data_IF_872106156796
#
_entry.id   IF_872106156796
#
_cell.length_a   1.000
_cell.length_b   1.000
_cell.length_c   1.000
_cell.angle_alpha   90.00
_cell.angle_beta   90.00
_cell.angle_gamma   90.00
#
_symmetry.space_group_name_H-M   'P 1'
#
loop_
_entity.id
_entity.type
_entity.pdbx_description
1 polymer ?
#
# COMPACT_ATOMS: atom_id res chain seq x y z
N UNK A 1 67.27 -32.90 20.42
CA UNK A 1 66.24 -33.92 21.05
C UNK A 1 65.03 -33.08 21.64
N UNK A 2 63.77 -33.68 21.62
CA UNK A 2 62.65 -33.62 20.51
C UNK A 2 61.56 -32.83 20.54
N UNK A 3 60.88 -33.13 19.21
CA UNK A 3 59.38 -32.99 18.59
C UNK A 3 58.09 -32.24 19.76
N UNK A 4 57.20 -31.97 18.96
CA UNK A 4 56.38 -32.60 18.28
C UNK A 4 55.04 -31.44 17.36
N UNK A 5 55.38 -31.69 15.97
CA UNK A 5 54.60 -31.45 14.98
C UNK A 5 53.07 -32.07 14.88
N UNK A 6 51.91 -31.23 15.25
CA UNK A 6 50.50 -32.02 15.56
C UNK A 6 49.97 -32.24 14.50
N UNK A 7 49.88 -33.53 13.68
CA UNK A 7 48.82 -33.49 12.80
C UNK A 7 47.18 -33.52 12.64
N UNK A 8 46.55 -32.71 12.52
CA UNK A 8 45.10 -32.70 12.74
C UNK A 8 44.33 -33.04 11.49
N UNK A 9 43.33 -34.78 11.59
CA UNK A 9 43.10 -35.19 10.89
C UNK A 9 41.79 -34.51 9.60
N UNK A 10 41.22 -34.19 8.73
CA UNK A 10 40.40 -33.63 7.60
C UNK A 10 39.33 -34.24 7.84
N UNK A 11 38.64 -34.57 8.90
CA UNK A 11 37.46 -35.63 9.29
C UNK A 11 36.41 -34.94 9.72
N UNK A 12 36.90 -34.09 10.30
CA UNK A 12 36.29 -32.91 11.40
C UNK A 12 35.59 -31.58 10.44
N UNK A 13 36.22 -31.48 9.19
CA UNK A 13 35.52 -30.22 8.65
C UNK A 13 34.26 -30.52 7.65
N UNK A 14 34.05 -32.10 7.22
CA UNK A 14 33.53 -32.70 6.21
C UNK A 14 31.77 -32.79 7.39
N UNK A 15 32.22 -33.51 8.65
CA UNK A 15 30.75 -33.43 9.25
C UNK A 15 30.02 -32.13 9.71
N UNK A 16 30.36 -31.14 10.13
CA UNK A 16 30.14 -29.69 10.61
C UNK A 16 29.09 -29.25 9.44
N UNK A 17 29.87 -29.19 8.37
CA UNK A 17 29.19 -28.48 7.03
C UNK A 17 27.89 -29.11 6.51
N UNK A 18 27.44 -30.60 6.63
CA UNK A 18 26.79 -31.11 6.55
C UNK A 18 25.65 -30.74 7.61
N UNK A 19 25.38 -30.80 8.44
CA UNK A 19 24.65 -30.38 9.74
C UNK A 19 24.48 -29.16 9.73
N UNK A 20 25.54 -28.39 9.43
CA UNK A 20 25.12 -26.58 9.06
C UNK A 20 24.06 -26.18 8.21
N UNK A 21 23.90 -27.27 6.68
CA UNK A 21 23.14 -27.22 5.69
C UNK A 21 21.71 -27.87 5.89
N UNK A 22 21.63 -28.91 6.79
CA UNK A 22 20.54 -29.65 6.71
C UNK A 22 19.48 -28.14 7.92
N UNK A 23 20.15 -27.74 8.93
CA UNK A 23 19.78 -27.10 9.84
C UNK A 23 19.53 -25.53 8.98
N UNK A 24 20.11 -24.83 8.34
CA UNK A 24 19.62 -24.26 7.10
C UNK A 24 18.34 -24.12 6.47
N UNK A 25 18.68 -25.33 6.12
CA UNK A 25 17.13 -25.93 5.48
C UNK A 25 16.15 -25.90 5.75
N UNK A 26 15.89 -26.58 6.86
CA UNK A 26 14.71 -26.78 7.60
C UNK A 26 13.97 -25.57 8.47
N UNK A 27 15.17 -24.64 8.85
CA UNK A 27 14.67 -23.17 9.66
C UNK A 27 14.25 -22.21 8.23
N UNK A 28 14.51 -22.86 7.11
CA UNK A 28 13.53 -21.54 5.59
C UNK A 28 12.51 -22.16 5.38
N UNK A 29 12.41 -23.74 5.54
CA UNK A 29 11.07 -23.99 5.16
C UNK A 29 10.12 -24.11 6.04
N UNK A 30 10.19 -24.42 7.54
CA UNK A 30 8.92 -24.35 8.78
C UNK A 30 9.21 -22.68 8.41
N UNK A 31 10.36 -21.61 7.68
CA UNK A 31 9.54 -20.22 8.10
C UNK A 31 8.63 -20.17 6.56
N UNK A 32 9.07 -20.99 5.42
CA UNK A 32 7.68 -20.59 4.34
C UNK A 32 6.55 -20.67 5.20
N UNK A 33 6.56 -21.99 5.53
CA UNK A 33 5.38 -22.55 5.84
C UNK A 33 4.28 -21.88 6.68
N UNK A 34 4.93 -21.06 7.46
CA UNK A 34 4.64 -19.92 8.41
C UNK A 34 3.53 -19.29 7.62
N UNK A 35 4.47 -18.38 6.76
CA UNK A 35 4.10 -17.37 6.22
C UNK A 35 2.60 -17.72 5.48
N UNK A 36 2.63 -18.99 4.61
CA UNK A 36 1.71 -19.66 3.58
C UNK A 36 1.13 -19.70 4.90
N UNK A 37 0.85 -19.94 5.84
CA UNK A 37 -0.10 -20.40 6.89
C UNK A 37 -0.94 -19.04 7.37
N UNK A 38 -0.09 -18.03 7.48
CA UNK A 38 -0.62 -16.45 8.12
C UNK A 38 -1.68 -16.07 6.51
N UNK A 39 -0.91 -16.51 5.70
CA UNK A 39 -1.84 -15.39 4.65
C UNK A 39 -3.06 -16.07 3.89
N UNK A 40 -2.99 -17.73 4.18
CA UNK A 40 -4.15 -18.15 4.01
C UNK A 40 -5.16 -18.20 4.99
N UNK A 41 -5.14 -17.74 6.39
CA UNK A 41 -5.69 -17.49 7.36
C UNK A 41 -6.56 -16.05 7.12
N UNK A 42 -5.37 -14.94 6.59
CA UNK A 42 -5.93 -13.94 6.25
C UNK A 42 -6.69 -13.60 4.97
N UNK A 43 -6.41 -14.58 4.15
CA UNK A 43 -7.34 -15.01 2.56
C UNK A 43 -8.86 -15.17 3.11
N UNK A 44 -9.05 -16.10 4.23
CA UNK A 44 -10.25 -16.40 4.67
C UNK A 44 -10.90 -15.36 5.10
N UNK A 45 -10.47 -14.38 6.06
CA UNK A 45 -11.01 -13.25 6.64
C UNK A 45 -10.98 -12.36 5.67
N UNK A 46 -10.38 -11.92 4.64
CA UNK A 46 -10.84 -11.35 3.57
C UNK A 46 -12.10 -11.62 3.13
N UNK A 47 -12.34 -12.93 2.65
CA UNK A 47 -12.55 -13.33 1.79
C UNK A 47 -14.71 -12.97 2.77
N UNK A 48 -14.54 -13.66 3.93
CA UNK A 48 -15.73 -13.17 4.97
C UNK A 48 -16.00 -11.93 4.96
N UNK A 49 -15.00 -11.03 5.29
CA UNK A 49 -15.05 -9.59 5.35
C UNK A 49 -16.07 -9.03 4.12
N UNK A 50 -15.63 -9.46 3.01
CA UNK A 50 -16.05 -8.82 1.85
C UNK A 50 -17.56 -9.72 1.45
N UNK A 51 -17.97 -10.85 1.91
CA UNK A 51 -19.16 -11.12 2.02
C UNK A 51 -20.24 -10.54 2.86
N UNK A 52 -19.97 -10.14 4.27
CA UNK A 52 -20.58 -9.01 4.63
C UNK A 52 -20.79 -7.86 4.10
N UNK A 53 -19.72 -7.15 3.66
CA UNK A 53 -19.84 -5.83 3.25
C UNK A 53 -20.33 -5.45 1.89
N UNK A 54 -20.60 -6.88 0.80
CA UNK A 54 -21.30 -7.08 -0.14
C UNK A 54 -22.48 -6.47 0.04
N UNK A 55 -23.50 -7.17 0.87
CA UNK A 55 -24.83 -7.04 1.37
C UNK A 55 -25.45 -5.30 1.30
N UNK A 56 -24.06 -4.34 1.61
CA UNK A 56 -24.42 -3.20 1.71
C UNK A 56 -24.03 -2.26 0.90
N UNK A 57 -22.19 -2.62 0.11
CA UNK A 57 -21.83 -1.55 -0.53
C UNK A 57 -21.95 -2.14 -2.18
N UNK A 58 -22.91 -2.78 -2.87
CA UNK A 58 -22.82 -3.11 -4.20
C UNK A 58 -22.71 -1.96 -5.10
N UNK A 59 -23.20 -0.71 -4.67
CA UNK A 59 -23.01 0.49 -5.48
C UNK A 59 -21.97 1.23 -5.44
N UNK A 60 -21.03 0.76 -4.75
CA UNK A 60 -19.33 1.04 -4.68
C UNK A 60 -18.41 -0.33 -5.32
N UNK A 61 -19.38 -1.29 -6.13
CA UNK A 61 -18.66 -2.48 -6.49
C UNK A 61 -18.65 -3.92 -6.03
N UNK A 62 -19.17 -4.19 -5.08
CA UNK A 62 -19.42 -4.85 -4.05
C UNK A 62 -20.22 -5.82 -4.36
N UNK A 63 -20.22 -6.67 -6.00
CA UNK A 63 -20.62 -7.19 -6.21
C UNK A 63 -20.39 -8.65 -4.88
N UNK A 64 -21.89 -9.61 -5.54
CA UNK A 64 -20.95 -10.82 -4.45
C UNK A 64 -22.19 -11.98 -5.37
N UNK A 65 -21.29 -12.36 -6.16
CA UNK A 65 -22.38 -13.56 -7.45
C UNK A 65 -21.48 -15.22 -7.30
N UNK A 66 -21.11 -15.22 -5.97
CA UNK A 66 -20.46 -16.71 -5.87
C UNK A 66 -21.17 -17.99 -6.15
N UNK A 67 -21.07 -18.76 -6.95
CA UNK A 67 -21.53 -20.16 -7.35
C UNK A 67 -20.65 -21.07 -6.62
N UNK A 68 -19.72 -21.20 -6.56
CA UNK A 68 -19.23 -22.94 -5.96
C UNK A 68 -18.38 -22.35 -4.78
N UNK A 69 -18.39 -23.19 -3.81
CA UNK A 69 -17.61 -22.08 -1.87
C UNK A 69 -16.39 -22.79 -2.49
N UNK A 70 -16.35 -24.41 -3.49
CA UNK A 70 -14.60 -25.10 -3.45
C UNK A 70 -13.94 -24.24 -4.26
N UNK A 71 -14.63 -23.32 -5.43
CA UNK A 71 -13.86 -22.52 -6.20
C UNK A 71 -13.16 -21.37 -5.53
N UNK A 72 -13.66 -21.02 -4.31
CA UNK A 72 -13.16 -19.74 -3.22
C UNK A 72 -12.33 -20.43 -2.15
N UNK A 73 -12.38 -21.54 -1.63
CA UNK A 73 -11.52 -21.98 -0.95
C UNK A 73 -10.18 -22.71 -1.83
N UNK A 74 -10.12 -22.83 -3.22
CA UNK A 74 -9.40 -23.41 -3.68
C UNK A 74 -8.74 -22.31 -4.38
N UNK A 75 -9.18 -21.04 -4.74
CA UNK A 75 -8.59 -19.55 -5.07
C UNK A 75 -7.97 -19.33 -3.25
N UNK A 76 -8.05 -19.65 -2.22
CA UNK A 76 -7.65 -19.00 -1.08
C UNK A 76 -6.54 -20.10 -0.66
N UNK A 77 -6.26 -21.07 -1.19
CA UNK A 77 -4.89 -21.80 -0.93
C UNK A 77 -4.13 -21.58 -2.07
N UNK A 78 -4.35 -21.14 -3.68
CA UNK A 78 -3.62 -20.82 -4.54
C UNK A 78 -3.31 -19.24 -4.47
N UNK A 79 -4.19 -18.25 -3.75
CA UNK A 79 -3.61 -17.23 -3.86
C UNK A 79 -2.84 -16.88 -2.63
N UNK A 80 -2.58 -17.64 -2.02
CA UNK A 80 -1.59 -17.81 -0.54
C UNK A 80 0.04 -17.83 -1.06
N UNK A 81 -0.17 -18.76 -1.72
CA UNK A 81 1.12 -19.27 -2.55
C UNK A 81 2.20 -18.60 -3.03
N UNK A 82 2.32 -17.27 -3.50
CA UNK A 82 2.91 -16.61 -3.62
C UNK A 82 4.07 -15.88 -2.28
N UNK A 83 3.05 -15.81 -0.71
CA UNK A 83 3.80 -15.85 0.31
C UNK A 83 5.24 -16.45 0.77
N UNK A 84 5.06 -17.45 0.05
CA UNK A 84 5.99 -18.42 0.10
C UNK A 84 7.76 -17.79 -0.58
N UNK A 85 7.26 -16.70 -1.26
CA UNK A 85 8.71 -16.25 -1.76
C UNK A 85 8.75 -15.07 -1.19
N UNK A 86 8.03 -14.22 -0.38
CA UNK A 86 8.03 -12.89 0.53
C UNK A 86 9.58 -13.47 1.30
N UNK A 87 10.42 -12.45 1.92
CA UNK A 87 11.49 -12.20 2.38
C UNK A 87 11.05 -12.30 3.91
N UNK A 88 11.58 -13.38 4.79
CA UNK A 88 11.18 -13.49 6.41
C UNK A 88 11.66 -12.23 7.07
N UNK A 89 12.78 -11.25 6.74
CA UNK A 89 13.64 -10.55 7.09
C UNK A 89 13.95 -9.38 5.59
N UNK A 90 13.41 -8.98 5.92
CA UNK A 90 13.55 -7.50 4.69
C UNK A 90 14.36 -7.20 5.09
N UNK A 91 15.62 -6.54 4.63
CA UNK A 91 16.95 -5.76 4.51
C UNK A 91 16.53 -4.26 3.78
N UNK A 92 15.82 -4.39 2.19
CA UNK A 92 15.66 -3.15 1.87
C UNK A 92 13.91 -2.85 1.79
N UNK A 93 13.91 -1.47 1.18
CA UNK A 93 12.47 -1.40 1.24
C UNK A 93 11.66 -1.92 0.41
N UNK A 94 12.15 -2.11 -1.01
CA UNK A 94 11.40 -3.05 -1.95
C UNK A 94 10.86 -4.20 -1.29
N UNK A 95 11.60 -5.15 -0.33
CA UNK A 95 11.56 -6.33 0.44
C UNK A 95 10.70 -5.81 1.49
N UNK A 96 10.15 -4.68 1.83
CA UNK A 96 9.44 -4.12 2.86
C UNK A 96 8.18 -3.89 2.24
N UNK A 97 8.32 -3.50 1.39
CA UNK A 97 7.10 -2.62 0.62
C UNK A 97 6.21 -4.03 -0.25
N UNK A 98 7.04 -4.80 -0.77
CA UNK A 98 6.62 -6.60 -1.40
C UNK A 98 5.52 -7.09 -0.38
N UNK A 99 5.68 -7.00 0.61
CA UNK A 99 4.91 -7.54 2.54
C UNK A 99 3.55 -6.58 2.56
N UNK A 100 3.88 -5.24 2.08
CA UNK A 100 2.20 -4.35 2.14
C UNK A 100 1.62 -4.30 0.71
N UNK A 101 2.48 -4.84 -0.58
CA UNK A 101 1.89 -4.54 -1.96
C UNK A 101 1.28 -6.01 -1.86
N UNK A 102 1.31 -7.16 -0.99
CA UNK A 102 1.22 -8.10 -1.40
C UNK A 102 -0.26 -8.36 -0.16
N UNK A 103 0.09 -7.92 0.79
CA UNK A 103 -1.62 -7.83 1.50
C UNK A 103 -2.45 -6.83 1.61
N UNK A 104 -2.04 -5.80 0.82
CA UNK A 104 -3.26 -4.63 0.76
C UNK A 104 -3.73 -4.74 -0.86
N UNK A 105 -3.05 -5.33 -1.77
CA UNK A 105 -3.16 -5.21 -3.11
C UNK A 105 -3.04 -6.41 -3.87
N UNK A 106 -2.56 -7.38 -3.65
CA UNK A 106 -2.05 -8.39 -4.67
C UNK A 106 -3.39 -9.75 -4.25
N UNK A 107 -3.63 -9.80 -2.43
CA UNK A 107 -4.29 -10.64 -1.88
C UNK A 107 -5.39 -10.46 -2.26
N UNK A 108 -6.26 -8.99 -2.07
CA UNK A 108 -7.71 -9.07 -2.56
C UNK A 108 -7.86 -9.03 -4.03
N UNK A 109 -6.95 -8.36 -4.66
CA UNK A 109 -7.21 -8.01 -6.50
C UNK A 109 -7.41 -9.69 -6.65
N UNK A 110 -6.48 -10.93 -6.00
CA UNK A 110 -6.40 -12.36 -6.48
C UNK A 110 -7.83 -12.91 -5.80
N UNK A 111 -8.71 -12.50 -5.06
CA UNK A 111 -9.74 -13.16 -3.85
C UNK A 111 -10.68 -12.46 -4.22
N UNK A 112 -11.19 -10.98 -4.73
CA UNK A 112 -12.81 -10.59 -4.71
C UNK A 112 -12.88 -11.18 -5.94
N UNK A 113 -12.64 -10.71 -7.58
CA UNK A 113 -12.95 -11.49 -8.55
C UNK A 113 -13.74 -12.69 -8.47
N UNK A 114 -12.85 -13.34 -7.92
CA UNK A 114 -13.73 -15.25 -7.05
C UNK A 114 -14.94 -14.88 -7.02
N UNK A 115 -15.24 -14.11 -6.11
CA UNK A 115 -16.59 -13.35 -5.47
C UNK A 115 -16.99 -12.60 -6.33
N UNK A 116 -16.35 -12.25 -7.55
CA UNK A 116 -17.47 -11.18 -8.13
C UNK A 116 -17.90 -11.66 -9.63
N UNK A 117 -17.24 -12.91 -10.18
CA UNK A 117 -17.44 -13.05 -11.62
C UNK A 117 -17.07 -14.92 -11.70
N UNK A 118 -17.63 -15.57 -10.51
CA UNK A 118 -17.70 -17.20 -10.55
C UNK A 118 -18.49 -17.39 -11.36
N UNK A 119 -19.54 -17.16 -11.96
CA UNK A 119 -20.05 -17.11 -13.29
C UNK A 119 -19.77 -17.20 -14.53
N UNK A 120 -18.49 -16.26 -14.53
CA UNK A 120 -17.95 -17.01 -15.94
C UNK A 120 -16.40 -17.16 -15.73
N UNK A 121 -15.95 -19.02 -15.34
CA UNK A 121 -14.36 -19.15 -15.65
C UNK A 121 -13.59 -19.31 -16.49
N UNK A 122 -14.18 -18.66 -17.22
CA UNK A 122 -13.38 -18.16 -18.57
C UNK A 122 -12.71 -16.96 -18.20
N UNK A 123 -13.40 -15.79 -18.18
CA UNK A 123 -12.78 -14.39 -17.91
C UNK A 123 -12.05 -14.76 -16.04
N UNK A 124 -12.35 -15.70 -14.96
CA UNK A 124 -11.90 -15.61 -13.98
C UNK A 124 -10.99 -16.16 -14.23
N UNK A 125 -10.66 -16.87 -14.75
CA UNK A 125 -8.96 -17.98 -15.19
C UNK A 125 -8.36 -16.94 -15.48
N UNK A 126 -8.58 -15.94 -16.94
CA UNK A 126 -7.33 -15.23 -16.98
C UNK A 126 -7.37 -14.05 -16.37
N UNK A 127 -8.39 -13.51 -15.32
CA UNK A 127 -7.88 -12.15 -14.53
C UNK A 127 -7.27 -13.23 -13.38
N UNK A 128 -7.67 -14.26 -12.57
CA UNK A 128 -7.12 -14.79 -11.53
C UNK A 128 -5.50 -15.08 -12.10
N UNK A 129 -5.15 -15.76 -12.82
CA UNK A 129 -4.43 -16.31 -13.80
C UNK A 129 -3.42 -14.81 -14.32
N UNK A 130 -3.45 -13.73 -14.91
CA UNK A 130 -2.75 -12.43 -15.03
C UNK A 130 -2.47 -12.01 -13.60
N UNK A 131 -3.21 -12.21 -12.64
CA UNK A 131 -3.44 -11.47 -11.32
C UNK A 131 -1.97 -12.19 -10.74
N UNK A 132 -2.22 -13.51 -10.44
CA UNK A 132 -1.23 -14.36 -9.86
C UNK A 132 0.05 -14.28 -10.79
N UNK A 133 0.71 -14.69 -12.14
CA UNK A 133 1.72 -14.76 -12.44
C UNK A 133 2.08 -13.27 -12.57
N UNK A 134 1.47 -11.89 -12.24
CA UNK A 134 2.05 -10.51 -11.89
C UNK A 134 2.80 -10.80 -10.39
N UNK A 135 1.82 -11.24 -9.59
CA UNK A 135 2.24 -11.54 -8.10
C UNK A 135 3.65 -12.09 -8.05
N UNK A 136 3.88 -13.31 -8.41
CA UNK A 136 5.06 -14.07 -8.79
C UNK A 136 6.32 -13.68 -8.92
N UNK A 137 5.73 -12.54 -10.24
CA UNK A 137 7.08 -11.74 -10.85
C UNK A 137 7.51 -10.53 -10.00
N UNK A 138 6.20 -9.48 -9.43
CA UNK A 138 6.35 -8.72 -8.43
C UNK A 138 7.12 -9.09 -6.91
N UNK A 139 6.72 -9.78 -6.70
CA UNK A 139 7.38 -10.50 -5.36
C UNK A 139 9.24 -11.58 -5.69
N UNK A 140 9.18 -12.17 -6.91
CA UNK A 140 10.17 -12.41 -7.36
C UNK A 140 11.66 -11.47 -7.11
N UNK A 141 10.95 -10.70 -8.70
CA UNK A 141 11.93 -9.08 -8.60
C UNK A 141 12.62 -8.88 -7.40
N UNK A 142 11.19 -8.31 -6.39
CA UNK A 142 11.31 -7.44 -5.46
C UNK A 142 12.21 -8.33 -4.21
N UNK A 143 12.16 -9.57 -4.27
CA UNK A 143 13.44 -10.57 -3.17
C UNK A 143 14.91 -10.10 -3.54
N UNK A 144 15.16 -9.42 -4.76
CA UNK A 144 16.25 -9.74 -5.19
C UNK A 144 17.25 -8.40 -4.47
N UNK A 145 18.58 -8.49 -4.47
CA UNK A 145 19.65 -7.46 -3.48
C UNK A 145 19.79 -6.41 -4.47
N UNK A 146 20.36 -4.90 -3.84
CA UNK A 146 20.14 -3.79 -4.41
C UNK A 146 21.39 -3.31 -4.13
N UNK A 147 22.04 -2.91 -5.19
CA UNK A 147 23.09 -1.94 -5.11
C UNK A 147 23.20 -0.74 -4.62
N UNK A 148 23.20 -0.59 -3.38
CA UNK A 148 22.91 0.88 -2.52
C UNK A 148 24.02 2.13 -3.47
N UNK A 149 23.42 3.54 -3.15
CA UNK A 149 24.05 4.72 -3.68
C UNK A 149 24.05 5.53 -2.31
N UNK A 150 25.67 5.85 -2.26
CA UNK A 150 26.53 6.48 -1.16
C UNK A 150 25.31 8.04 -0.80
N UNK A 151 24.77 8.33 -0.08
CA UNK A 151 24.26 9.94 0.58
C UNK A 151 25.22 10.59 0.27
N UNK A 152 24.73 11.77 -0.09
CA UNK A 152 25.84 12.93 -0.39
C UNK A 152 25.48 13.79 1.44
N UNK A 153 26.64 14.27 1.89
CA UNK A 153 26.17 15.14 3.07
C UNK A 153 26.02 16.68 3.22
N UNK A 154 24.55 16.29 3.66
CA UNK A 154 24.39 17.98 3.84
C UNK A 154 24.29 18.28 5.00
N UNK A 155 24.03 19.49 5.56
CA UNK A 155 24.11 20.22 6.54
C UNK A 155 22.92 20.05 7.46
N UNK A 156 23.16 19.59 8.84
CA UNK A 156 21.75 19.30 9.39
C UNK A 156 20.87 20.79 9.75
N UNK A 157 21.59 21.92 9.87
CA UNK A 157 21.18 22.84 9.88
C UNK A 157 20.34 23.71 8.17
N UNK A 158 20.67 23.71 6.90
CA UNK A 158 20.15 23.37 6.06
C UNK A 158 19.29 22.37 5.73
N UNK A 159 19.42 21.06 5.62
CA UNK A 159 18.57 20.08 5.65
C UNK A 159 17.19 20.45 6.44
N UNK A 160 17.15 20.26 7.55
CA UNK A 160 15.85 20.30 8.76
C UNK A 160 15.29 22.14 8.52
N UNK A 161 16.59 23.02 8.36
CA UNK A 161 15.95 24.87 7.52
C UNK A 161 14.73 24.73 6.58
N UNK A 162 15.27 24.07 5.72
CA UNK A 162 14.55 24.24 4.42
C UNK A 162 13.46 22.94 4.62
N UNK A 163 13.38 21.83 5.13
CA UNK A 163 12.52 20.87 5.53
C UNK A 163 11.10 21.46 6.70
N UNK A 164 11.39 22.12 7.44
CA UNK A 164 10.99 23.24 8.19
C UNK A 164 9.97 24.24 7.62
N UNK A 165 10.67 24.83 6.47
CA UNK A 165 10.27 26.20 6.05
C UNK A 165 8.66 25.50 4.99
N UNK A 166 9.39 24.49 3.94
CA UNK A 166 8.56 23.87 3.08
C UNK A 166 7.16 23.68 3.83
N UNK A 167 7.15 22.91 5.03
CA UNK A 167 6.27 22.01 5.71
C UNK A 167 5.49 22.81 5.93
N UNK A 168 5.99 24.51 6.64
CA UNK A 168 5.56 25.03 7.39
C UNK A 168 4.67 25.94 6.91
N UNK A 169 5.28 26.11 5.34
CA UNK A 169 4.47 27.12 3.92
C UNK A 169 3.03 26.36 3.47
N UNK A 170 3.30 24.78 3.07
CA UNK A 170 2.07 24.29 2.87
C UNK A 170 1.21 23.76 3.72
N UNK A 171 1.79 23.51 5.56
CA UNK A 171 0.56 23.41 6.24
C UNK A 171 -0.48 25.02 6.76
N UNK A 172 0.89 25.94 6.46
CA UNK A 172 -0.15 27.72 6.64
C UNK A 172 -1.20 27.52 5.56
N UNK A 173 -0.61 27.20 4.12
CA UNK A 173 -1.56 27.18 2.81
C UNK A 173 -2.91 26.65 3.43
N UNK A 174 -2.89 25.62 3.61
CA UNK A 174 -3.66 24.98 3.96
C UNK A 174 -4.33 24.99 4.89
N UNK A 175 -3.97 25.73 6.17
CA UNK A 175 -4.74 26.47 7.04
C UNK A 175 -5.62 27.49 6.43
N UNK A 176 -5.09 28.55 5.51
CA UNK A 176 -5.51 29.38 4.83
C UNK A 176 -6.72 29.32 4.05
N UNK A 177 -6.14 28.33 3.09
CA UNK A 177 -7.50 28.28 2.34
C UNK A 177 -8.44 27.31 2.41
N UNK A 178 -8.36 26.65 3.59
CA UNK A 178 -10.02 26.23 4.36
C UNK A 178 -10.16 27.16 5.38
N UNK A 179 -9.53 28.42 5.95
CA UNK A 179 -9.91 29.23 6.84
C UNK A 179 -11.10 29.09 7.78
N UNK A 180 -12.38 29.45 7.81
CA UNK A 180 -13.51 29.50 8.64
C UNK A 180 -13.72 28.24 8.37
N UNK A 181 -13.46 27.59 7.63
CA UNK A 181 -14.27 26.24 7.32
C UNK A 181 -13.52 24.61 7.80
N UNK A 182 -12.80 25.34 8.61
CA UNK A 182 -12.03 24.38 9.57
C UNK A 182 -12.26 24.07 10.65
N UNK A 183 -13.21 22.76 10.80
CA UNK A 183 -14.38 22.77 11.71
C UNK A 183 -13.54 21.24 12.15
N UNK A 184 -13.57 20.80 13.54
CA UNK A 184 -13.31 19.60 13.96
C UNK A 184 -14.49 18.91 13.92
N UNK A 185 -14.86 18.42 12.99
CA UNK A 185 -16.53 18.13 13.09
C UNK A 185 -16.68 16.55 13.69
N UNK A 186 -17.75 16.33 14.17
CA UNK A 186 -18.02 14.57 14.75
C UNK A 186 -17.97 13.65 13.53
N UNK A 187 -17.67 12.86 13.53
CA UNK A 187 -17.73 11.85 12.32
C UNK A 187 -19.08 11.65 11.45
N UNK A 188 -20.13 11.65 12.14
CA UNK A 188 -21.52 12.09 11.31
C UNK A 188 -21.88 13.30 10.16
N UNK A 189 -21.60 14.27 10.61
CA UNK A 189 -21.52 15.33 9.45
C UNK A 189 -20.51 15.61 8.26
N UNK A 190 -19.50 14.69 7.75
CA UNK A 190 -18.65 14.74 7.11
C UNK A 190 -18.64 14.93 5.44
N UNK A 191 -19.88 14.17 5.18
CA UNK A 191 -20.47 14.68 3.93
C UNK A 191 -21.15 15.76 3.32
N UNK A 192 -21.95 16.77 4.13
CA UNK A 192 -21.67 18.20 4.21
C UNK A 192 -20.40 19.11 3.64
N UNK A 193 -19.38 18.38 4.68
CA UNK A 193 -18.45 19.59 4.14
C UNK A 193 -17.71 19.17 3.30
N UNK A 194 -17.83 18.38 2.64
CA UNK A 194 -17.25 17.67 1.59
C UNK A 194 -17.31 18.38 -0.16
N UNK A 195 -19.03 18.75 0.44
CA UNK A 195 -19.20 20.08 -0.78
C UNK A 195 -18.63 21.03 -0.91
N UNK A 196 -18.78 21.79 0.70
CA UNK A 196 -17.78 23.04 0.72
C UNK A 196 -16.71 22.91 1.19
N UNK A 197 -15.90 21.93 1.18
CA UNK A 197 -14.22 21.80 1.10
C UNK A 197 -13.90 22.05 -0.19
N UNK A 198 -15.03 21.07 -1.37
CA UNK A 198 -14.16 20.85 -2.76
C UNK A 198 -13.96 22.39 -3.12
N UNK A 199 -14.36 23.38 -2.65
CA UNK A 199 -14.67 24.35 -3.52
C UNK A 199 -13.28 25.37 -2.91
N UNK A 200 -12.61 24.93 -2.09
CA UNK A 200 -11.90 25.11 -1.06
C UNK A 200 -10.35 24.50 -2.03
N UNK A 201 -10.59 23.68 -2.09
CA UNK A 201 -9.48 22.48 -2.97
C UNK A 201 -9.61 22.66 -4.31
N UNK A 202 -10.66 23.48 -5.23
CA UNK A 202 -10.42 23.40 -6.85
C UNK A 202 -8.71 24.12 -6.84
N UNK A 203 -8.10 24.48 -6.03
CA UNK A 203 -6.76 25.25 -6.19
C UNK A 203 -5.66 24.33 -6.29
N UNK A 204 -5.32 23.78 -7.67
CA UNK A 204 -4.26 22.96 -7.76
C UNK A 204 -3.13 22.38 -6.78
N UNK A 205 -2.75 23.64 -6.38
CA UNK A 205 -1.19 23.83 -5.43
C UNK A 205 -1.87 23.67 -4.14
N UNK A 206 -3.11 23.77 -3.63
CA UNK A 206 -3.66 23.29 -2.48
C UNK A 206 -3.62 22.25 -2.16
N UNK A 207 -4.66 21.37 -3.11
CA UNK A 207 -4.32 19.80 -3.44
C UNK A 207 -3.30 18.58 -3.44
N UNK A 208 -2.12 19.48 -3.98
CA UNK A 208 -0.74 19.09 -4.01
C UNK A 208 0.05 19.04 -3.14
N UNK A 209 -0.58 20.17 -1.84
CA UNK A 209 0.36 20.52 -0.62
C UNK A 209 -0.35 19.45 0.22
N UNK A 210 -1.61 19.35 0.44
CA UNK A 210 -2.47 18.52 1.36
C UNK A 210 -1.92 16.71 0.89
N UNK A 211 -1.78 16.35 -0.39
CA UNK A 211 -1.14 15.17 -0.82
C UNK A 211 0.68 15.03 -0.51
N UNK A 212 1.06 15.88 -0.71
CA UNK A 212 2.44 15.48 -0.11
C UNK A 212 2.46 16.10 1.20
N UNK A 213 2.23 16.81 2.01
CA UNK A 213 2.38 16.67 3.72
C UNK A 213 1.65 15.59 4.40
N UNK A 214 0.45 14.50 3.68
CA UNK A 214 -0.11 13.71 4.25
C UNK A 214 0.40 12.44 3.65
N UNK A 215 1.31 12.07 2.76
CA UNK A 215 1.83 11.38 2.14
C UNK A 215 3.17 10.92 2.26
N UNK A 216 4.16 11.89 2.42
CA UNK A 216 5.44 12.21 2.61
C UNK A 216 6.27 12.73 3.37
N UNK A 217 5.70 14.24 3.95
CA UNK A 217 6.08 14.95 4.97
C UNK A 217 5.81 14.88 5.89
N UNK A 218 4.63 14.17 7.12
CA UNK A 218 4.45 13.97 7.62
C UNK A 218 4.53 12.95 8.27
N UNK A 219 4.21 12.06 7.64
CA UNK A 219 4.62 10.80 7.64
C UNK A 219 6.56 10.57 8.06
N UNK A 220 7.06 11.60 7.07
CA UNK A 220 9.01 11.21 7.27
C UNK A 220 8.98 12.06 8.49
N UNK A 221 8.32 13.43 8.90
CA UNK A 221 8.46 13.33 10.09
C UNK A 221 8.54 13.02 11.40
N UNK A 222 7.41 11.72 11.42
CA UNK A 222 7.28 10.72 12.40
C UNK A 222 8.12 10.36 12.69
N UNK A 223 8.25 9.40 11.04
CA UNK A 223 9.87 8.27 11.43
C UNK A 223 10.97 8.53 11.85
N UNK A 224 11.20 10.01 11.60
CA UNK A 224 12.68 10.64 11.87
C UNK A 224 12.62 10.93 13.17
N UNK A 225 11.69 11.88 13.53
CA UNK A 225 11.79 11.70 15.01
C UNK A 225 11.83 10.63 15.89
N UNK A 226 10.95 9.89 15.57
CA UNK A 226 11.07 8.52 16.24
C UNK A 226 12.34 7.83 16.42
N UNK A 227 12.54 7.68 14.98
CA UNK A 227 13.73 7.19 15.02
C UNK A 227 15.37 7.89 15.58
N UNK A 228 15.26 9.41 15.64
CA UNK A 228 16.32 10.09 16.17
C UNK A 228 15.82 10.69 17.46
N UNK A 229 15.06 10.02 18.14
CA UNK A 229 14.42 10.05 20.12
C UNK A 229 13.92 11.59 20.14
N UNK A 230 13.67 12.54 18.99
CA UNK A 230 13.36 13.81 19.03
C UNK A 230 11.85 13.56 18.62
N UNK A 231 11.10 13.54 19.90
CA UNK A 231 9.45 13.05 20.01
C UNK A 231 8.77 14.93 19.66
N UNK A 232 9.39 15.19 19.94
CA UNK A 232 8.71 17.27 19.30
C UNK A 232 8.45 17.08 17.93
N UNK A 233 9.33 16.38 17.28
CA UNK A 233 9.08 16.12 15.60
C UNK A 233 8.29 15.45 15.28
N UNK A 234 8.30 14.21 15.65
CA UNK A 234 6.94 13.43 15.64
C UNK A 234 5.88 14.12 15.81
N UNK A 235 5.62 14.70 17.25
CA UNK A 235 4.52 14.89 17.65
C UNK A 235 3.64 16.29 16.47
N UNK A 236 4.77 16.71 16.00
CA UNK A 236 4.30 18.10 14.97
C UNK A 236 4.38 17.68 13.88
N UNK A 237 4.65 16.24 13.04
CA UNK A 237 4.15 15.24 12.20
C UNK A 237 2.86 14.82 12.37
N UNK A 238 2.51 14.35 13.71
CA UNK A 238 1.21 14.09 14.18
C UNK A 238 0.43 14.88 14.20
N UNK A 239 0.83 15.35 14.58
CA UNK A 239 -0.48 17.16 14.65
C UNK A 239 -0.71 17.42 13.38
N UNK A 240 0.32 18.08 12.02
CA UNK A 240 -0.14 17.91 11.31
C UNK A 240 -0.82 17.36 10.11
N UNK A 241 -0.65 16.07 10.76
CA UNK A 241 -1.93 14.82 10.23
C UNK A 241 -3.03 14.83 10.61
N UNK A 242 -2.99 15.12 12.07
CA UNK A 242 -4.68 15.70 12.56
C UNK A 242 -5.26 17.18 12.11
N UNK A 243 -4.43 17.60 12.09
CA UNK A 243 -4.96 19.59 10.62
C UNK A 243 -5.16 18.61 9.67
N UNK A 244 -4.67 17.99 8.54
CA UNK A 244 -4.95 17.99 7.11
C UNK A 244 -6.48 16.88 7.82
N UNK A 245 -6.67 16.27 8.40
CA UNK A 245 -7.97 15.23 8.00
C UNK A 245 -9.32 16.08 8.64
N UNK A 246 -8.56 17.44 9.50
CA UNK A 246 -9.90 18.12 9.84
C UNK A 246 -10.07 19.14 8.35
N UNK A 247 -9.29 19.25 7.22
CA UNK A 247 -9.58 19.82 5.95
C UNK A 247 -10.54 18.69 4.84
N UNK A 248 -10.10 17.76 4.64
CA UNK A 248 -10.41 16.68 3.58
C UNK A 248 -11.67 15.68 3.70
N UNK A 249 -11.93 15.73 4.74
CA UNK A 249 -12.81 14.27 5.16
C UNK A 249 -12.32 13.08 4.88
N UNK A 250 -10.83 13.64 5.34
CA UNK A 250 -9.47 12.29 4.41
C UNK A 250 -9.29 11.56 5.48
N UNK A 251 -10.36 10.57 6.08
CA UNK A 251 -10.73 9.58 7.43
C UNK A 251 -9.78 8.74 7.19
N UNK A 252 -8.89 8.46 5.95
CA UNK A 252 -7.46 7.23 5.17
C UNK A 252 -6.41 8.10 6.39
N UNK A 253 -6.19 9.37 6.05
CA UNK A 253 -5.19 10.17 6.93
C UNK A 253 -5.06 9.64 7.95
N UNK A 254 -5.96 9.74 8.80
CA UNK A 254 -5.98 9.54 10.49
C UNK A 254 -5.22 7.98 10.98
N UNK A 255 -5.51 7.58 9.80
CA UNK A 255 -4.90 6.11 10.41
C UNK A 255 -3.02 5.68 10.16
N UNK A 256 -3.04 6.79 9.43
CA UNK A 256 -1.19 6.35 9.03
C UNK A 256 -0.31 7.19 9.91
N UNK A 257 -0.53 7.87 11.02
CA UNK A 257 0.41 8.03 11.95
C UNK A 257 0.10 6.31 13.10
N UNK A 258 -0.64 5.50 12.67
CA UNK A 258 -1.24 4.44 13.83
C UNK A 258 -0.28 3.38 12.67
N UNK A 259 -0.39 3.56 11.64
CA UNK A 259 0.75 3.16 10.67
C UNK A 259 1.68 2.93 10.53
N UNK A 260 2.34 4.01 10.63
CA UNK A 260 3.99 4.62 10.94
C UNK A 260 4.47 4.17 12.75
N UNK A 261 3.96 4.20 13.32
CA UNK A 261 4.11 3.64 14.45
C UNK A 261 3.89 2.10 14.55
N UNK A 262 2.90 1.66 14.01
CA UNK A 262 2.99 0.25 13.90
C UNK A 262 4.22 -0.10 13.06
N UNK A 263 4.42 0.16 12.00
CA UNK A 263 5.75 -0.15 11.11
C UNK A 263 7.21 0.10 11.93
N UNK A 264 7.08 1.14 12.64
CA UNK A 264 8.41 1.25 13.35
C UNK A 264 8.34 0.49 14.44
N UNK A 265 7.53 -0.28 14.78
CA UNK A 265 7.03 -1.30 15.92
C UNK A 265 8.01 -2.86 15.73
N UNK A 266 7.65 -2.59 13.84
CA UNK A 266 8.27 -3.81 13.11
C UNK A 266 9.55 -4.41 13.29
N UNK A 267 10.37 -3.28 13.86
CA UNK A 267 11.48 -3.34 13.72
C UNK A 267 12.40 -4.33 14.60
N UNK A 268 13.43 -5.50 14.20
CA UNK A 268 14.34 -6.12 14.85
C UNK A 268 15.46 -5.66 15.56
N UNK A 269 16.14 -6.39 16.49
CA UNK A 269 17.70 -5.32 17.27
C UNK A 269 18.30 -5.24 15.71
N UNK A 270 18.87 -5.83 14.35
CA UNK A 270 19.50 -5.57 13.30
C UNK A 270 18.88 -4.22 12.30
N UNK A 271 17.74 -4.04 12.79
CA UNK A 271 17.13 -2.70 11.86
C UNK A 271 16.46 -3.53 10.10
N UNK A 272 16.28 -4.92 10.43
CA UNK A 272 15.36 -5.95 9.61
C UNK A 272 13.58 -5.66 9.97
N UNK A 273 13.32 -5.81 9.19
CA UNK A 273 11.46 -5.65 9.39
C UNK A 273 11.53 -7.44 10.01
N UNK A 274 10.23 -7.30 10.90
CA UNK A 274 9.72 -8.53 10.72
C UNK A 274 8.47 -8.96 10.60
N UNK A 275 8.64 -9.54 8.75
CA UNK A 275 7.02 -8.86 8.00
C UNK A 275 5.84 -9.78 8.55
N UNK A 276 6.24 -10.59 9.01
CA UNK A 276 5.66 -12.02 9.41
C UNK A 276 4.48 -10.84 10.66
N UNK A 277 5.14 -10.29 11.22
CA UNK A 277 4.55 -9.04 12.30
C UNK A 277 3.54 -8.33 11.47
N UNK A 278 3.42 -8.45 10.36
CA UNK A 278 2.59 -6.81 9.78
C UNK A 278 1.08 -8.28 9.12
N UNK A 279 1.38 -9.58 8.73
CA UNK A 279 0.38 -10.61 8.52
C UNK A 279 -0.37 -10.47 10.07
N UNK A 280 0.14 -11.02 11.51
CA UNK A 280 0.00 -11.38 12.03
C UNK A 280 -0.38 -10.15 12.90
N UNK A 281 -0.57 -8.96 13.05
CA UNK A 281 -0.97 -7.13 12.99
C UNK A 281 -2.43 -7.24 12.48
N UNK A 282 -2.24 -7.78 10.57
CA UNK A 282 -3.93 -7.67 10.04
C UNK A 282 -4.93 -8.52 10.26
N UNK A 283 -3.82 -9.55 10.86
CA UNK A 283 -4.99 -10.69 11.30
C UNK A 283 -5.62 -9.77 12.62
N UNK A 284 -4.62 -9.84 13.46
CA UNK A 284 -4.85 -9.12 15.17
C UNK A 284 -5.88 -8.67 14.85
N UNK A 285 -5.59 -6.99 13.95
CA UNK A 285 -6.67 -6.33 13.73
C UNK A 285 -7.93 -6.72 13.40
N UNK A 286 -7.83 -7.43 12.77
CA UNK A 286 -9.35 -8.30 12.02
C UNK A 286 -10.07 -9.21 13.24
N UNK A 287 -9.39 -9.81 14.11
CA UNK A 287 -10.03 -10.71 15.03
C UNK A 287 -10.56 -9.92 15.87
N UNK A 288 -9.95 -8.87 16.23
CA UNK A 288 -10.47 -7.87 17.10
C UNK A 288 -11.13 -6.97 16.48
N UNK A 289 -11.16 -7.19 15.82
CA UNK A 289 -12.61 -5.70 15.17
C UNK A 289 -13.77 -6.70 14.70
N UNK A 290 -13.84 -8.22 14.63
CA UNK A 290 -14.56 -9.31 14.04
C UNK A 290 -16.35 -9.14 14.57
N UNK A 291 -15.78 -8.91 16.14
CA UNK A 291 -17.61 -8.58 16.93
C UNK A 291 -18.36 -7.31 16.12
N UNK A 292 -17.18 -6.35 16.16
CA UNK A 292 -17.55 -4.99 15.09
C UNK A 292 -18.57 -4.84 13.64
N UNK A 293 -18.11 -6.48 12.58
CA UNK A 293 -18.43 -6.67 11.51
C UNK A 293 -19.26 -7.33 11.32
N UNK A 294 -19.42 -8.22 12.28
CA UNK A 294 -20.35 -8.93 12.72
C UNK A 294 -22.05 -8.14 12.60
N UNK A 295 -21.81 -7.18 13.59
CA UNK A 295 -22.86 -6.47 13.84
C UNK A 295 -23.00 -5.32 13.01
N UNK A 296 -22.68 -5.19 12.00
CA UNK A 296 -22.58 -4.23 10.57
C UNK A 296 -23.88 -3.66 10.29
N UNK A 297 -24.17 -2.42 10.61
CA UNK A 297 -25.78 -2.33 10.55
C UNK A 297 -25.85 -0.94 9.48
N UNK A 298 -25.85 -0.60 8.51
CA UNK A 298 -25.30 0.60 8.31
C UNK A 298 -26.16 1.75 7.84
N UNK A 299 -27.52 1.74 8.66
CA UNK A 299 -28.38 2.84 9.55
C UNK A 299 -27.80 3.20 10.70
N UNK A 300 -26.74 2.71 10.80
CA UNK A 300 -26.23 3.08 12.62
C UNK A 300 -24.82 3.58 12.87
N UNK A 301 -24.81 4.50 13.46
CA UNK A 301 -23.58 5.35 14.03
C UNK A 301 -22.67 5.05 13.85
N UNK A 302 -21.21 5.90 14.70
CA UNK A 302 -19.66 5.95 14.62
C UNK A 302 -19.30 4.26 14.41
N UNK A 303 -19.84 3.51 14.51
CA UNK A 303 -19.45 1.67 14.61
C UNK A 303 -19.13 1.77 13.38
N UNK A 304 -20.25 1.86 12.33
CA UNK A 304 -20.21 1.52 11.01
C UNK A 304 -19.35 2.10 10.37
N UNK A 305 -19.18 3.72 10.66
CA UNK A 305 -18.10 4.08 9.46
C UNK A 305 -16.82 4.01 10.34
N UNK A 306 -16.14 3.60 11.21
CA UNK A 306 -15.23 2.52 11.53
C UNK A 306 -14.85 1.37 10.49
N UNK A 307 -15.92 0.39 10.65
CA UNK A 307 -15.87 -0.92 10.26
C UNK A 307 -15.70 -0.35 8.68
N UNK A 308 -16.33 0.58 7.78
CA UNK A 308 -16.07 1.04 6.51
C UNK A 308 -15.08 1.55 6.13
N UNK A 309 -14.46 2.30 7.32
CA UNK A 309 -12.72 3.08 7.04
C UNK A 309 -11.93 1.84 6.99
N UNK A 310 -12.14 0.82 7.83
CA UNK A 310 -11.02 0.07 8.34
C UNK A 310 -11.06 -1.30 7.02
N UNK A 311 -12.47 -2.10 7.04
CA UNK A 311 -12.16 -2.80 5.96
C UNK A 311 -12.78 -2.52 4.86
N UNK A 312 -13.76 -1.29 4.42
CA UNK A 312 -14.10 -1.39 2.77
C UNK A 312 -12.84 -0.54 1.96
N UNK A 313 -12.83 0.29 3.26
CA UNK A 313 -11.51 1.70 2.47
C UNK A 313 -10.19 0.86 2.43
N UNK A 314 -9.80 0.44 3.63
CA UNK A 314 -8.04 -0.13 3.37
C UNK A 314 -7.75 -1.34 3.34
N UNK A 315 -8.85 -2.06 3.16
CA UNK A 315 -8.32 -3.20 2.63
C UNK A 315 -9.28 -4.24 1.64
N UNK A 316 -10.21 -3.90 1.34
CA UNK A 316 -10.63 -4.63 0.29
C UNK A 316 -11.66 -3.64 -1.11
N UNK A 317 -11.28 -1.99 -0.52
CA UNK A 317 -11.68 -1.36 -2.34
C UNK A 317 -10.68 -1.48 -2.86
N UNK A 318 -9.34 -2.30 -3.24
CA UNK A 318 -8.59 -2.26 -3.75
C UNK A 318 -8.49 -3.79 -4.67
N UNK A 319 -9.40 -4.35 -4.03
CA UNK A 319 -10.13 -5.92 -5.28
C UNK A 319 -11.12 -5.56 -5.92
N UNK A 320 -12.25 -4.41 -4.83
CA UNK A 320 -13.70 -4.79 -5.42
C UNK A 320 -13.76 -3.59 -6.87
N UNK A 321 -12.94 -2.65 -6.66
CA UNK A 321 -12.55 -2.21 -7.94
C UNK A 321 -11.85 -2.55 -9.12
N UNK A 322 -10.62 -3.25 -8.42
CA UNK A 322 -10.00 -4.03 -9.62
C UNK A 322 -11.13 -4.84 -10.67
N UNK A 323 -12.10 -5.50 -10.00
CA UNK A 323 -12.77 -6.23 -10.64
C UNK A 323 -14.18 -5.21 -11.32
N UNK A 324 -14.43 -4.40 -10.63
CA UNK A 324 -14.70 -3.25 -11.87
C UNK A 324 -14.34 -2.47 -12.64
N UNK A 325 -13.29 -2.53 -12.67
CA UNK A 325 -12.25 -1.78 -13.57
C UNK A 325 -11.95 -3.06 -15.11
N UNK A 326 -12.07 -4.46 -14.42
CA UNK A 326 -11.66 -5.53 -16.00
C UNK A 326 -13.07 -5.52 -16.06
N UNK A 327 -14.61 -5.08 -15.60
CA UNK A 327 -15.93 -5.19 -16.50
C UNK A 327 -15.53 -4.00 -17.08
N UNK A 328 -15.19 -2.95 -16.93
CA UNK A 328 -15.35 -1.63 -18.13
C UNK A 328 -14.29 -2.27 -19.26
N UNK A 329 -12.82 -2.21 -18.96
CA UNK A 329 -11.93 -2.76 -19.98
C UNK A 329 -12.02 -3.25 -20.72
N UNK A 330 -12.65 -4.78 -20.42
CA UNK A 330 -13.06 -5.53 -21.61
C UNK A 330 -14.20 -5.45 -22.61
N UNK A 331 -14.85 -4.19 -22.24
CA UNK A 331 -16.36 -3.79 -23.22
C UNK A 331 -15.52 -2.11 -23.59
N UNK A 332 -14.90 -1.32 -22.94
CA UNK A 332 -14.17 0.17 -23.79
C UNK A 332 -12.76 0.08 -23.90
N UNK A 333 -12.64 0.95 -24.96
CA UNK A 333 -11.44 0.94 -25.21
C UNK A 333 -10.34 1.27 -24.23
N UNK A 334 -8.99 0.86 -24.66
CA UNK A 334 -8.34 1.18 -23.44
C UNK A 334 -7.52 2.41 -23.56
N UNK A 335 -6.89 2.50 -22.39
CA UNK A 335 -6.31 4.12 -22.24
C UNK A 335 -5.05 3.72 -22.66
N UNK A 336 -3.90 2.84 -22.63
CA UNK A 336 -2.75 2.55 -23.46
C UNK A 336 -2.01 3.53 -22.88
N UNK A 337 -1.99 3.79 -21.39
CA UNK A 337 -1.03 5.18 -20.27
C UNK A 337 -1.60 6.34 -20.99
N UNK A 338 -2.34 7.02 -21.63
CA UNK A 338 -2.85 8.34 -22.21
C UNK A 338 -3.30 9.25 -20.68
N UNK A 339 -4.01 8.44 -19.55
CA UNK A 339 -4.39 9.24 -18.72
C UNK A 339 -2.68 9.74 -17.88
N UNK A 340 -1.70 9.86 -18.37
CA UNK A 340 -1.01 10.39 -17.63
C UNK A 340 -0.19 11.49 -18.92
N UNK A 341 -0.21 12.56 -18.44
CA UNK A 341 0.05 14.15 -19.13
C UNK A 341 1.02 13.93 -19.86
N UNK A 342 2.08 13.28 -20.08
CA UNK A 342 3.19 12.40 -20.68
C UNK A 342 2.66 11.91 -21.70
N UNK A 343 2.33 11.04 -21.78
CA UNK A 343 1.59 9.92 -23.08
C UNK A 343 0.31 10.56 -23.83
N UNK A 344 -0.37 11.21 -23.30
CA UNK A 344 -1.35 11.74 -23.69
C UNK A 344 -0.82 13.16 -24.88
N UNK A 345 0.64 13.14 -24.84
CA UNK A 345 0.67 14.00 -26.29
C UNK A 345 1.08 13.50 -27.25
N UNK A 346 1.43 11.95 -26.98
CA UNK A 346 1.68 10.89 -28.42
C UNK A 346 0.41 9.62 -28.75
N UNK A 347 -0.87 9.67 -27.66
CA UNK A 347 -1.32 8.87 -27.38
C UNK A 347 -3.29 10.01 -27.20
N UNK A 348 -4.06 9.64 -28.15
CA UNK A 348 -5.14 10.50 -27.50
C UNK A 348 -5.87 9.38 -26.42
N UNK A 349 -6.61 10.36 -25.72
CA UNK A 349 -6.75 9.83 -24.69
C UNK A 349 -8.86 9.40 -24.89
N UNK A 350 -8.87 8.54 -24.72
CA UNK A 350 -10.32 7.72 -25.32
C UNK A 350 -11.85 8.56 -24.66
N UNK A 351 -11.71 8.93 -23.44
CA UNK A 351 -12.58 9.27 -22.91
C UNK A 351 -12.74 10.74 -22.36
N UNK A 352 -12.33 11.79 -23.31
CA UNK A 352 -12.58 13.05 -23.29
C UNK A 352 -11.45 13.50 -21.59
N UNK A 353 -12.38 14.67 -21.53
CA UNK A 353 -11.77 15.29 -20.19
C UNK A 353 -12.20 14.95 -18.68
N UNK A 354 -13.09 13.67 -18.77
CA UNK A 354 -13.18 12.63 -17.22
C UNK A 354 -12.13 11.62 -17.18
N UNK A 355 -11.53 11.75 -16.15
CA UNK A 355 -10.56 11.06 -15.07
C UNK A 355 -11.09 9.85 -15.57
N UNK A 356 -9.82 8.94 -15.52
CA UNK A 356 -10.08 7.26 -15.80
C UNK A 356 -11.12 6.43 -14.57
N UNK A 357 -10.72 7.15 -13.25
CA UNK A 357 -12.18 7.07 -11.94
C UNK A 357 -13.30 7.36 -12.78
N UNK A 358 -13.58 8.25 -12.85
CA UNK A 358 -14.50 9.16 -13.34
C UNK A 358 -15.63 8.57 -13.96
N UNK A 359 -14.50 8.35 -15.07
CA UNK A 359 -14.78 6.91 -16.17
C UNK A 359 -16.18 6.11 -16.06
N UNK A 360 -14.70 5.13 -15.13
CA UNK A 360 -15.44 3.96 -14.26
C UNK A 360 -16.53 4.19 -13.50
N UNK A 361 -16.88 5.10 -12.86
CA UNK A 361 -18.13 5.60 -11.99
C UNK A 361 -19.02 5.79 -12.90
N UNK A 362 -18.96 6.42 -13.74
CA UNK A 362 -19.99 7.08 -14.59
C UNK A 362 -20.62 5.03 -14.98
N UNK A 363 -19.61 4.40 -15.30
CA UNK A 363 -20.52 3.20 -15.84
C UNK A 363 -21.03 2.44 -14.68
N UNK A 364 -20.46 2.45 -13.30
CA UNK A 364 -21.21 1.96 -12.41
C UNK A 364 -22.36 2.31 -11.67
N UNK A 365 -22.63 3.81 -11.60
CA UNK A 365 -23.40 4.88 -11.36
C UNK A 365 -23.68 5.21 -12.38
N UNK A 366 -25.17 5.10 -13.11
CA UNK A 366 -25.59 5.73 -14.80
C UNK A 366 -26.52 7.42 -14.19
N UNK A 367 -26.46 7.85 -13.23
CA UNK A 367 -27.50 9.15 -12.52
C UNK A 367 -26.25 10.28 -13.14
N UNK A 368 -27.16 11.39 -13.44
CA UNK A 368 -26.00 12.74 -13.71
C UNK A 368 -26.25 13.41 -12.54
N UNK A 369 -26.61 12.85 -10.96
CA UNK A 369 -26.75 13.07 -10.09
C UNK A 369 -25.98 12.79 -8.67
N UNK A 370 -24.55 12.19 -9.09
CA UNK A 370 -24.20 12.64 -7.93
C UNK A 370 -22.82 13.30 -8.62
N UNK A 371 -22.40 14.28 -8.54
CA UNK A 371 -21.35 15.72 -8.25
C UNK A 371 -20.16 14.53 -8.46
N UNK A 372 -19.95 14.48 -9.84
CA UNK A 372 -19.31 13.10 -10.12
C UNK A 372 -17.41 12.95 -9.26
N UNK A 373 -17.43 12.05 -8.01
CA UNK A 373 -16.61 11.19 -7.63
C UNK A 373 -15.32 10.80 -8.33
N UNK A 374 -14.27 9.85 -7.99
CA UNK A 374 -13.41 9.33 -8.43
C UNK A 374 -13.37 8.34 -7.60
N UNK A 375 -13.69 6.91 -8.74
CA UNK A 375 -13.46 5.64 -8.16
C UNK A 375 -12.23 5.24 -8.58
N UNK A 376 -11.47 5.64 -7.67
CA UNK A 376 -10.10 5.25 -7.63
C UNK A 376 -9.39 4.18 -7.53
N UNK A 377 -8.36 3.59 -8.61
CA UNK A 377 -8.01 1.93 -7.73
C UNK A 377 -6.26 1.97 -8.03
N UNK A 378 -6.15 0.84 -7.34
CA UNK A 378 -4.89 0.48 -7.56
C UNK A 378 -3.69 0.56 -8.84
N UNK A 379 -2.52 0.83 -8.86
CA UNK A 379 -1.62 0.91 -9.89
C UNK A 379 -1.89 -1.12 -10.80
N UNK A 380 -2.39 -1.80 -10.10
CA UNK A 380 -2.53 -3.19 -11.02
C UNK A 380 -4.10 -3.15 -11.96
N UNK A 381 -4.71 -2.14 -11.55
CA UNK A 381 -6.19 -1.68 -12.24
C UNK A 381 -6.00 -0.66 -12.88
N UNK A 382 -4.70 0.48 -12.42
CA UNK A 382 -5.15 1.55 -13.43
C UNK A 382 -4.00 1.51 -14.77
N UNK A 383 -2.50 1.27 -14.15
CA UNK A 383 -1.11 0.41 -15.26
C UNK A 383 -1.88 -0.06 -15.90
N UNK A 384 -1.75 -1.22 -15.47
CA UNK A 384 -2.17 -2.93 -16.33
C UNK A 384 -3.41 -2.76 -16.43
N UNK A 385 -4.72 -2.77 -16.40
CA UNK A 385 -6.22 -3.50 -17.05
C UNK A 385 -6.61 -2.13 -17.73
N UNK A 386 -6.62 -1.05 -17.15
CA UNK A 386 -6.95 0.16 -18.14
C UNK A 386 -6.00 0.63 -19.15
N UNK A 387 -4.65 0.52 -18.75
CA UNK A 387 -3.71 0.44 -19.70
C UNK A 387 -3.69 -0.50 -21.14
N UNK A 388 -3.52 -1.54 -20.95
CA UNK A 388 -3.12 -2.29 -21.77
C UNK A 388 -4.56 -3.81 -21.38
N UNK A 389 -5.51 -3.79 -20.73
CA UNK A 389 -5.93 -5.05 -20.29
C UNK A 389 -5.08 -6.28 -19.46
N UNK A 390 -6.13 -7.49 -19.75
CA UNK A 390 -5.65 -8.48 -18.65
C UNK A 390 -4.22 -8.53 -19.06
N UNK A 391 -3.10 -8.04 -20.30
CA UNK A 391 -1.77 -8.65 -19.79
C UNK A 391 -1.05 -7.23 -19.34
N UNK A 392 -1.71 -6.33 -19.62
CA UNK A 392 -1.08 -4.95 -18.60
C UNK A 392 -0.94 -5.45 -17.33
N UNK A 393 -1.69 -6.49 -16.19
CA UNK A 393 -1.84 -6.58 -15.04
C UNK A 393 0.09 -6.93 -14.81
N UNK A 394 0.24 -8.27 -15.61
CA UNK A 394 1.84 -8.56 -15.18
C UNK A 394 3.02 -7.84 -15.68
N UNK A 395 2.91 -6.98 -16.56
CA UNK A 395 3.74 -5.58 -16.85
C UNK A 395 3.84 -4.72 -15.93
N UNK A 396 2.67 -4.63 -15.38
CA UNK A 396 2.87 -2.95 -14.24
C UNK A 396 2.98 -4.24 -13.38
N UNK A 397 3.04 -5.15 -12.95
CA UNK A 397 3.46 -5.84 -11.79
C UNK A 397 5.01 -5.36 -11.48
N UNK A 398 5.74 -5.76 -13.13
CA UNK A 398 7.13 -5.81 -13.54
C UNK A 398 7.53 -4.44 -12.93
N UNK A 399 6.69 -3.84 -13.43
CA UNK A 399 7.37 -2.38 -13.41
C UNK A 399 7.45 -1.53 -11.90
N UNK A 400 6.28 -1.53 -10.74
CA UNK A 400 6.28 -1.58 -10.04
C UNK A 400 7.26 -1.83 -9.03
N UNK A 401 8.16 -3.13 -9.45
CA UNK A 401 8.60 -4.07 -8.69
C UNK A 401 10.02 -3.40 -9.17
N UNK A 402 10.37 -2.78 -10.00
CA UNK A 402 10.94 -2.33 -10.49
C UNK A 402 11.44 -0.84 -10.13
N UNK A 403 10.23 -0.32 -9.64
CA UNK A 403 10.24 1.07 -9.22
C UNK A 403 11.13 1.46 -7.58
N UNK A 404 10.31 0.40 -7.08
CA UNK A 404 10.38 0.21 -5.66
C UNK A 404 12.31 -0.41 -5.46
N UNK A 405 12.71 -1.28 -6.18
CA UNK A 405 13.98 -1.78 -6.35
C UNK A 405 14.81 -0.55 -6.59
N UNK A 406 14.33 0.24 -7.39
CA UNK A 406 15.38 1.62 -7.96
C UNK A 406 15.04 2.58 -6.40
N UNK A 407 14.22 2.60 -5.84
CA UNK A 407 14.19 3.68 -4.68
C UNK A 407 14.61 2.70 -3.65
N UNK A 408 14.90 1.64 -3.52
CA UNK A 408 15.90 1.01 -2.54
C UNK A 408 17.40 1.47 -2.55
N UNK A 409 17.33 1.42 -3.59
CA UNK A 409 18.78 2.35 -4.06
C UNK A 409 19.09 3.30 -3.19
N UNK A 410 18.55 4.18 -3.11
CA UNK A 410 18.61 5.07 -1.92
C UNK A 410 18.29 5.22 -0.87
N UNK A 411 18.78 4.21 -0.18
CA UNK A 411 18.57 4.32 1.29
C UNK A 411 19.13 2.86 1.50
N UNK A 412 19.88 3.29 2.94
CA UNK A 412 20.81 2.66 3.55
C UNK A 412 20.29 1.23 4.50
N UNK A 413 21.01 0.47 5.01
CA UNK A 413 20.39 -0.29 5.81
C UNK A 413 19.57 -0.40 7.03
N UNK A 414 20.42 0.36 7.67
CA UNK A 414 19.67 1.36 8.72
C UNK A 414 18.84 2.30 8.84
N UNK A 415 18.27 2.94 7.79
CA UNK A 415 17.51 3.56 7.48
C UNK A 415 16.55 2.68 6.66
N UNK A 416 16.48 1.66 6.47
CA UNK A 416 15.11 0.84 5.96
C UNK A 416 14.08 0.56 6.63
N UNK A 417 14.19 0.95 8.02
CA UNK A 417 12.67 0.76 9.02
C UNK A 417 12.28 2.09 8.57
N UNK A 418 13.28 3.03 8.90
CA UNK A 418 12.73 4.70 8.64
C UNK A 418 11.63 4.85 7.17
N UNK A 419 12.60 4.45 5.97
CA UNK A 419 11.95 4.00 5.10
C UNK A 419 10.73 3.47 4.83
N UNK A 420 10.43 2.11 5.37
CA UNK A 420 9.39 1.47 5.61
C UNK A 420 8.16 2.24 6.45
N UNK A 421 8.47 2.77 7.53
CA UNK A 421 7.86 3.33 8.52
C UNK A 421 6.71 5.10 7.69
N UNK A 422 8.07 5.97 7.40
CA UNK A 422 7.35 7.04 6.89
C UNK A 422 6.97 6.64 5.46
N UNK A 423 7.29 5.53 4.47
CA UNK A 423 6.94 5.28 3.24
C UNK A 423 5.46 4.55 3.32
N UNK A 424 4.56 4.71 4.61
CA UNK A 424 3.39 3.71 4.24
C UNK A 424 2.31 4.88 3.74
N UNK A 425 2.13 5.87 3.92
CA UNK A 425 1.45 6.59 2.92
C UNK A 425 1.61 6.82 1.41
N UNK A 426 2.86 6.28 0.62
CA UNK A 426 2.86 5.76 -0.66
C UNK A 426 2.69 4.53 -0.65
N UNK A 427 2.85 3.69 -0.01
CA UNK A 427 2.42 2.30 0.00
C UNK A 427 0.63 2.54 0.12
N UNK A 428 -0.12 3.40 0.93
CA UNK A 428 -1.26 3.42 0.83
C UNK A 428 -2.08 4.02 -0.36
N UNK A 429 -1.13 4.66 -1.31
CA UNK A 429 -0.96 5.71 -2.52
C UNK A 429 -0.92 4.84 -3.64
N UNK A 430 -0.31 3.91 -3.45
CA UNK A 430 -0.33 2.45 -4.90
C UNK A 430 -1.45 1.53 -4.62
N UNK A 431 -2.38 1.61 -3.77
CA UNK A 431 -3.26 1.02 -3.68
C UNK A 431 -4.28 1.72 -3.77
N UNK A 432 -4.06 2.79 -4.12
CA UNK A 432 -5.57 3.57 -4.53
C UNK A 432 -5.44 4.24 -6.06
N UNK A 433 -4.09 4.24 -6.26
CA UNK A 433 -3.63 5.22 -7.56
C UNK A 433 -2.89 4.19 -8.64
N UNK A 434 -2.50 5.15 -9.64
CA UNK A 434 -1.01 4.76 -10.84
C UNK A 434 -0.49 4.70 -10.19
N UNK A 435 0.89 4.36 -10.12
CA UNK A 435 2.09 3.90 -10.25
C UNK A 435 2.91 5.14 -10.10
N UNK A 436 2.90 5.98 -11.40
CA UNK A 436 3.38 7.01 -11.91
C UNK A 436 2.71 8.32 -10.85
N UNK A 437 1.23 8.31 -10.40
CA UNK A 437 0.50 9.18 -10.13
C UNK A 437 1.25 8.77 -8.27
N UNK A 438 1.23 7.77 -8.29
CA UNK A 438 1.49 7.55 -6.67
C UNK A 438 3.11 7.84 -6.42
N UNK A 439 4.15 7.97 -7.15
CA UNK A 439 5.53 8.23 -7.22
C UNK A 439 5.63 9.54 -7.19
N UNK A 440 4.74 10.57 -8.35
CA UNK A 440 4.95 11.88 -8.51
C UNK A 440 4.28 12.74 -7.37
N UNK A 441 3.00 12.63 -7.63
CA UNK A 441 1.86 13.43 -6.85
C UNK A 441 1.06 12.85 -5.71
N UNK A 442 1.59 11.58 -5.19
CA UNK A 442 1.44 10.89 -4.13
C UNK A 442 2.69 10.84 -3.12
N UNK A 443 3.82 12.21 -3.99
CA UNK A 443 4.99 12.11 -2.71
C UNK A 443 6.35 10.73 -3.01
N UNK A 444 6.13 9.64 -2.63
CA UNK A 444 6.58 8.67 -2.90
C UNK A 444 8.32 8.77 -3.33
N UNK A 445 8.45 10.18 -5.16
CA UNK A 445 9.60 10.57 -5.17
C UNK A 445 10.50 11.74 -3.80
N UNK A 446 9.51 12.23 -3.63
CA UNK A 446 9.96 13.36 -2.48
C UNK A 446 9.97 13.22 -0.88
N UNK A 447 9.66 11.88 -0.54
CA UNK A 447 9.74 11.10 0.49
C UNK A 447 10.71 9.85 0.70
N UNK A 448 11.46 9.62 -0.86
CA UNK A 448 12.97 9.48 -1.41
C UNK A 448 13.65 9.99 -1.02
N UNK A 449 13.69 11.51 -1.79
CA UNK A 449 14.18 12.22 -1.09
C UNK A 449 14.67 12.64 -0.25
N UNK A 450 13.90 12.79 0.94
CA UNK A 450 13.81 12.95 1.96
C UNK A 450 14.81 12.18 3.27
N UNK A 451 14.47 10.74 2.73
CA UNK A 451 15.58 10.10 3.43
C UNK A 451 16.52 9.69 2.93
N UNK A 452 16.97 9.80 1.71
CA UNK A 452 18.04 9.66 1.10
C UNK A 452 19.12 10.96 1.88
N UNK A 453 18.70 12.23 1.84
CA UNK A 453 19.23 13.33 2.36
C UNK A 453 19.26 13.44 3.59
N UNK A 454 18.59 13.00 4.37
CA UNK A 454 18.25 13.72 5.92
C UNK A 454 19.44 13.37 6.65
N UNK A 455 20.04 14.29 7.15
CA UNK A 455 21.21 13.66 8.47
C UNK A 455 20.54 13.13 9.52
N UNK A 456 20.85 11.85 9.86
CA UNK A 456 19.96 11.46 10.87
C UNK A 456 20.96 10.66 11.84
N UNK A 457 21.94 10.96 11.82
CA UNK A 457 23.02 10.57 12.81
C UNK A 457 22.38 10.48 14.32
N UNK A 458 22.15 9.47 15.71
CA UNK A 458 21.96 9.68 16.42
C UNK A 458 23.75 10.51 17.35
N UNK A 459 22.93 11.33 17.34
CA UNK A 459 23.42 12.32 18.80
C UNK A 459 23.47 11.17 20.22
#
# INVERSE_FOLDING_TARGET
>A
MPLTAAYSPPDRQMRTDVDAGSTQAGTMLAGGLGRYLLALIYAFALCYAYHVLSLWWDYFGFTYRLTNDVLLYGACIVAATPALLLVARPTTFAQAAGWFVYALIFLPCLLVPVMQFSDDLGRLAQVFGATLSGCFAFLALVRGDVRRIKAPVIPSQLFWGALFALWLAMLVMVVVSFGAQFQFVGVDDIYNQRFDAAEAATNPVVRYSIALLGSAIDPFLVAAGLHTRRYWIAGAGALAQITLYGTLAAKAVLLSPLFVIGAYFLRDGHSAMRGRLLLVGLIGVFVLTLPLLMRYDPLGGSINQFVSLLYMRTLLIAGATYGVYEQFFSLFPLTYYSNNSLVSLFVTYPYGTLSVGQTVQQFLIPSSAFELGELNANFLATDGMAALGIVGVPLASVVGAFALRIMSRFVAEERTMLMVAGGTGFMLALANTSLLTSLVTGGGLLFCALVFLAPLDRD
#
